data_IF_416714776206
#
_entry.id   IF_416714776206
#
_cell.length_a   1.000
_cell.length_b   1.000
_cell.length_c   1.000
_cell.angle_alpha   90.00
_cell.angle_beta   90.00
_cell.angle_gamma   90.00
#
_symmetry.space_group_name_H-M   'P 1'
#
loop_
_entity.id
_entity.type
_entity.pdbx_description
1 polymer ?
#
# COMPACT_ATOMS: atom_id res chain seq x y z
N UNK A 1 -68.05 -20.19 -23.02
CA UNK A 1 -67.91 -18.96 -24.21
C UNK A 1 -67.13 -18.20 -23.33
N UNK A 2 -65.84 -17.96 -24.46
CA UNK A 2 -65.32 -16.95 -23.88
C UNK A 2 -65.03 -15.69 -24.61
N UNK A 3 -65.21 -14.53 -24.39
CA UNK A 3 -65.68 -13.38 -24.66
C UNK A 3 -64.51 -12.75 -26.41
N UNK A 4 -64.65 -12.83 -27.32
CA UNK A 4 -63.78 -12.36 -27.84
C UNK A 4 -63.01 -10.53 -27.74
N UNK A 5 -61.66 -10.51 -27.48
CA UNK A 5 -60.55 -9.91 -27.47
C UNK A 5 -60.77 -8.69 -28.19
N UNK A 6 -61.08 -7.40 -27.71
CA UNK A 6 -61.11 -6.26 -28.20
C UNK A 6 -60.04 -6.06 -29.61
N UNK A 7 -59.59 -5.43 -30.29
CA UNK A 7 -58.28 -5.11 -31.27
C UNK A 7 -57.14 -4.65 -30.55
N UNK A 8 -56.19 -4.81 -30.77
CA UNK A 8 -55.09 -4.06 -30.08
C UNK A 8 -54.66 -2.84 -30.88
N UNK A 9 -54.25 -1.48 -30.38
CA UNK A 9 -54.30 -0.33 -30.92
C UNK A 9 -53.03 -0.89 -31.63
N UNK A 10 -52.89 0.34 -33.48
CA UNK A 10 -51.93 -0.13 -33.65
C UNK A 10 -50.27 0.71 -33.42
N UNK A 11 -49.42 -0.13 -33.67
CA UNK A 11 -48.12 -0.08 -32.82
C UNK A 11 -47.75 1.05 -33.68
N UNK A 12 -47.38 2.19 -33.00
CA UNK A 12 -46.94 3.26 -33.93
C UNK A 12 -45.50 2.61 -34.66
N UNK A 13 -45.62 3.73 -36.04
CA UNK A 13 -44.42 2.98 -37.08
C UNK A 13 -43.09 4.03 -37.18
N UNK A 14 -41.89 2.69 -36.67
CA UNK A 14 -40.83 3.25 -36.63
C UNK A 14 -40.54 3.47 -37.86
N UNK A 15 -40.29 5.04 -37.65
CA UNK A 15 -39.48 5.61 -39.07
C UNK A 15 -38.56 4.89 -40.06
N UNK A 16 -38.11 4.64 -40.80
CA UNK A 16 -37.51 3.74 -41.47
C UNK A 16 -36.03 4.81 -41.35
N UNK A 17 -34.94 3.90 -41.14
CA UNK A 17 -33.58 4.37 -40.61
C UNK A 17 -32.95 4.37 -41.72
N UNK A 18 -31.79 4.91 -42.27
CA UNK A 18 -31.40 4.84 -43.49
C UNK A 18 -29.92 3.99 -42.84
N UNK A 19 -29.76 2.68 -43.33
CA UNK A 19 -29.05 1.82 -43.40
C UNK A 19 -27.61 2.30 -43.24
N UNK A 20 -26.74 3.06 -42.49
CA UNK A 20 -25.34 3.69 -42.57
C UNK A 20 -24.66 2.25 -41.55
N UNK A 21 -23.59 1.88 -42.63
CA UNK A 21 -22.57 0.98 -42.24
C UNK A 21 -21.65 1.76 -42.08
N UNK A 22 -21.22 1.28 -41.02
CA UNK A 22 -20.39 2.12 -39.89
C UNK A 22 -18.55 1.59 -40.39
N UNK A 23 -17.65 2.56 -40.54
CA UNK A 23 -16.03 1.94 -41.76
C UNK A 23 -15.74 1.87 -40.56
N UNK A 24 -16.01 2.84 -39.24
CA UNK A 24 -14.64 2.75 -38.39
C UNK A 24 -15.49 2.11 -36.85
N UNK A 25 -14.97 2.34 -35.95
CA UNK A 25 -15.60 1.68 -34.33
C UNK A 25 -16.00 2.88 -34.27
N UNK A 26 -15.08 4.01 -33.99
CA UNK A 26 -15.96 5.50 -33.90
C UNK A 26 -17.24 5.83 -34.24
N UNK A 27 -17.47 5.45 -35.60
CA UNK A 27 -18.77 5.66 -36.23
C UNK A 27 -20.13 4.90 -35.46
N UNK A 28 -19.47 3.63 -35.11
CA UNK A 28 -20.58 2.49 -34.81
C UNK A 28 -20.83 2.59 -33.12
N UNK A 29 -20.11 3.76 -32.64
CA UNK A 29 -20.22 4.17 -30.96
C UNK A 29 -21.20 5.32 -31.43
N UNK A 30 -21.15 6.22 -32.48
CA UNK A 30 -21.81 7.50 -32.67
C UNK A 30 -23.24 7.11 -32.85
N UNK A 31 -23.38 6.24 -34.00
CA UNK A 31 -24.69 5.09 -34.13
C UNK A 31 -25.57 4.82 -32.85
N UNK A 32 -25.01 3.73 -31.97
CA UNK A 32 -25.31 3.41 -30.89
C UNK A 32 -25.51 4.97 -29.86
N UNK A 33 -25.06 5.60 -30.09
CA UNK A 33 -25.33 6.89 -29.09
C UNK A 33 -26.46 7.72 -29.46
N UNK A 34 -26.14 7.94 -30.80
CA UNK A 34 -27.78 8.48 -31.45
C UNK A 34 -28.39 7.63 -31.35
N UNK A 35 -28.76 6.49 -31.29
CA UNK A 35 -30.17 5.06 -30.68
C UNK A 35 -30.31 5.49 -29.97
N UNK A 36 -29.56 5.97 -29.10
CA UNK A 36 -30.08 6.36 -27.52
C UNK A 36 -30.71 7.63 -27.02
N UNK A 37 -30.12 8.34 -27.57
CA UNK A 37 -30.30 9.79 -27.67
C UNK A 37 -31.71 9.93 -28.07
N UNK A 38 -32.21 9.47 -29.26
CA UNK A 38 -33.36 9.39 -29.14
C UNK A 38 -34.73 9.47 -28.51
N UNK A 39 -34.28 8.22 -27.01
CA UNK A 39 -35.53 8.70 -26.31
C UNK A 39 -34.44 8.53 -25.44
N UNK A 40 -34.40 9.67 -24.47
CA UNK A 40 -34.00 9.84 -23.66
C UNK A 40 -34.35 9.62 -22.37
N UNK A 41 -35.80 9.39 -21.89
CA UNK A 41 -36.39 9.16 -21.08
C UNK A 41 -36.26 7.21 -20.48
N UNK A 42 -35.78 6.64 -21.83
CA UNK A 42 -35.77 5.15 -21.95
C UNK A 42 -34.64 4.91 -20.71
N UNK A 43 -34.93 4.07 -19.65
CA UNK A 43 -33.19 3.44 -19.07
C UNK A 43 -33.28 2.58 -19.67
N UNK A 44 -31.63 2.47 -19.44
CA UNK A 44 -31.04 1.94 -20.67
C UNK A 44 -30.81 0.04 -19.80
N UNK A 45 -31.42 -0.86 -20.63
CA UNK A 45 -30.66 -1.67 -19.68
C UNK A 45 -29.65 -2.46 -20.02
N UNK A 46 -28.81 -2.22 -18.56
CA UNK A 46 -27.22 -3.05 -18.60
C UNK A 46 -27.45 -4.74 -18.58
N UNK A 47 -26.69 -5.46 -19.16
CA UNK A 47 -27.15 -6.65 -18.81
C UNK A 47 -26.23 -7.11 -17.44
N UNK A 48 -26.91 -7.74 -16.64
CA UNK A 48 -26.80 -8.37 -15.79
C UNK A 48 -25.82 -9.44 -15.84
N UNK A 49 -24.66 -10.10 -15.24
CA UNK A 49 -24.10 -11.18 -15.47
C UNK A 49 -25.05 -12.31 -16.06
N UNK A 50 -24.69 -12.55 -16.74
CA UNK A 50 -25.12 -14.04 -17.56
C UNK A 50 -25.39 -14.60 -16.58
N UNK A 51 -26.04 -15.49 -16.37
CA UNK A 51 -26.45 -16.77 -15.62
C UNK A 51 -25.59 -17.69 -16.68
N UNK A 52 -24.96 -18.78 -16.02
CA UNK A 52 -24.51 -19.66 -16.11
C UNK A 52 -25.65 -20.63 -16.30
N UNK A 53 -25.56 -21.79 -17.73
CA UNK A 53 -26.53 -22.41 -18.32
C UNK A 53 -26.49 -23.61 -16.68
N UNK A 54 -28.29 -24.19 -16.31
CA UNK A 54 -28.06 -24.78 -14.98
C UNK A 54 -29.32 -25.80 -15.71
N UNK A 55 -29.10 -27.25 -15.28
CA UNK A 55 -30.12 -28.14 -15.67
C UNK A 55 -31.61 -27.48 -14.82
N UNK A 56 -32.42 -28.07 -15.80
CA UNK A 56 -33.61 -27.30 -15.01
C UNK A 56 -34.04 -28.51 -13.59
N UNK A 57 -34.49 -28.43 -12.68
CA UNK A 57 -34.90 -29.02 -11.60
C UNK A 57 -35.95 -30.08 -11.83
N UNK A 58 -35.64 -31.29 -11.64
CA UNK A 58 -37.09 -32.26 -12.24
C UNK A 58 -38.09 -31.57 -11.79
N UNK A 59 -39.25 -32.05 -11.96
CA UNK A 59 -40.11 -32.30 -11.53
C UNK A 59 -40.82 -32.80 -10.62
N UNK A 60 -41.64 -32.32 -9.73
CA UNK A 60 -42.08 -32.65 -8.35
C UNK A 60 -42.56 -33.93 -8.20
N UNK A 61 -43.55 -33.76 -9.17
CA UNK A 61 -44.84 -35.22 -9.60
C UNK A 61 -44.99 -35.09 -10.88
N UNK A 62 -44.97 -36.46 -11.37
CA UNK A 62 -45.44 -37.26 -12.78
C UNK A 62 -46.17 -37.63 -12.29
N UNK A 63 -47.78 -37.10 -13.33
CA UNK A 63 -49.06 -37.49 -13.37
C UNK A 63 -49.54 -38.29 -13.89
N UNK A 64 -48.77 -38.53 -15.19
CA UNK A 64 -48.56 -39.46 -16.43
C UNK A 64 -48.32 -40.86 -15.97
N UNK A 65 -48.21 -40.95 -15.28
CA UNK A 65 -47.44 -42.67 -14.33
C UNK A 65 -48.33 -43.61 -14.57
N UNK A 66 -48.31 -44.30 -15.85
CA UNK A 66 -49.04 -45.51 -16.25
C UNK A 66 -48.31 -46.95 -14.99
N UNK A 67 -49.89 -47.96 -14.90
CA UNK A 67 -49.26 -48.36 -13.75
C UNK A 67 -47.91 -49.54 -14.31
N UNK A 68 -47.02 -50.08 -12.91
CA UNK A 68 -46.04 -50.54 -13.40
C UNK A 68 -45.97 -52.40 -14.21
N UNK A 69 -47.45 -52.57 -14.44
CA UNK A 69 -47.34 -53.89 -15.04
C UNK A 69 -47.68 -53.82 -16.38
N UNK A 70 -48.52 -52.42 -16.61
CA UNK A 70 -48.61 -52.36 -18.33
C UNK A 70 -47.61 -52.13 -19.52
N UNK A 71 -47.90 -52.54 -20.07
CA UNK A 71 -46.66 -52.55 -21.71
C UNK A 71 -46.44 -51.62 -22.15
N UNK A 72 -45.25 -51.55 -22.98
CA UNK A 72 -44.71 -50.41 -23.00
C UNK A 72 -45.93 -49.78 -24.58
N UNK A 73 -46.12 -48.18 -23.97
CA UNK A 73 -46.70 -47.73 -25.09
C UNK A 73 -46.11 -47.02 -25.94
N UNK A 74 -46.88 -46.50 -26.77
CA UNK A 74 -46.57 -45.83 -28.51
C UNK A 74 -45.37 -44.63 -28.03
N UNK A 75 -45.55 -44.03 -26.84
CA UNK A 75 -44.70 -42.56 -26.13
C UNK A 75 -43.93 -42.80 -25.86
N UNK A 76 -43.75 -44.21 -25.32
CA UNK A 76 -42.85 -44.19 -24.02
C UNK A 76 -41.27 -44.07 -24.37
N UNK A 77 -41.15 -44.76 -25.89
CA UNK A 77 -39.66 -44.27 -26.23
C UNK A 77 -39.06 -42.70 -26.46
N UNK A 78 -40.11 -41.75 -26.69
CA UNK A 78 -39.93 -40.35 -26.62
C UNK A 78 -39.57 -40.14 -25.23
N UNK A 79 -40.41 -40.38 -24.17
CA UNK A 79 -40.11 -40.16 -22.61
C UNK A 79 -38.82 -40.48 -22.36
N UNK A 80 -38.41 -41.38 -22.71
CA UNK A 80 -36.69 -42.16 -22.67
C UNK A 80 -35.71 -41.73 -22.91
N UNK A 81 -36.25 -40.98 -24.27
CA UNK A 81 -35.24 -40.24 -25.10
C UNK A 81 -34.95 -38.84 -24.71
N UNK A 82 -36.00 -38.21 -24.09
CA UNK A 82 -35.95 -36.60 -23.49
C UNK A 82 -35.62 -36.85 -22.09
N UNK A 83 -35.74 -38.16 -21.12
CA UNK A 83 -35.23 -38.23 -19.97
C UNK A 83 -33.67 -38.43 -20.27
N UNK A 84 -33.19 -39.52 -20.69
CA UNK A 84 -31.95 -39.61 -21.31
C UNK A 84 -31.37 -38.18 -21.95
N UNK A 85 -31.56 -37.34 -22.22
CA UNK A 85 -30.86 -36.01 -22.77
C UNK A 85 -30.72 -35.20 -21.60
N UNK A 86 -31.62 -35.22 -20.91
CA UNK A 86 -32.06 -34.45 -20.09
C UNK A 86 -30.75 -34.80 -18.59
N UNK A 87 -30.71 -36.16 -18.44
CA UNK A 87 -29.66 -36.58 -17.61
C UNK A 87 -28.42 -36.37 -17.86
N UNK A 88 -27.69 -36.66 -19.43
CA UNK A 88 -26.36 -36.65 -20.03
C UNK A 88 -26.19 -34.99 -19.71
N UNK A 89 -26.99 -34.00 -20.16
CA UNK A 89 -26.99 -32.79 -19.78
C UNK A 89 -26.67 -32.09 -18.36
N UNK A 90 -27.54 -32.94 -17.33
CA UNK A 90 -27.26 -33.15 -15.96
C UNK A 90 -25.64 -33.31 -15.24
N UNK A 91 -24.96 -34.66 -15.97
CA UNK A 91 -24.00 -34.92 -15.87
C UNK A 91 -22.90 -34.09 -16.03
N UNK A 92 -22.53 -33.79 -18.07
CA UNK A 92 -21.60 -33.05 -18.34
C UNK A 92 -21.89 -31.83 -17.65
N UNK A 93 -23.18 -31.32 -16.98
CA UNK A 93 -22.61 -29.85 -16.37
C UNK A 93 -22.01 -30.18 -15.13
N UNK A 94 -22.26 -31.39 -13.84
CA UNK A 94 -21.55 -31.59 -13.19
C UNK A 94 -20.42 -31.62 -13.12
N UNK A 95 -20.01 -32.54 -14.20
CA UNK A 95 -18.14 -32.69 -14.18
C UNK A 95 -17.69 -31.52 -14.90
N UNK A 96 -18.42 -30.64 -15.78
CA UNK A 96 -17.60 -29.70 -16.13
C UNK A 96 -17.39 -28.42 -14.92
N UNK A 97 -18.60 -28.35 -13.67
CA UNK A 97 -18.52 -27.63 -12.96
C UNK A 97 -17.65 -28.34 -11.66
N UNK A 98 -17.52 -29.78 -11.87
CA UNK A 98 -16.54 -30.31 -11.31
C UNK A 98 -14.77 -29.89 -11.42
N UNK A 99 -14.29 -29.74 -13.00
CA UNK A 99 -13.32 -29.73 -13.13
C UNK A 99 -12.88 -28.17 -13.34
N UNK A 100 -13.67 -27.22 -13.71
CA UNK A 100 -13.90 -25.46 -13.55
C UNK A 100 -13.18 -25.14 -12.14
N UNK A 101 -13.96 -25.98 -10.87
CA UNK A 101 -13.71 -25.61 -9.60
C UNK A 101 -12.39 -26.45 -9.30
N UNK A 102 -11.62 -27.42 -9.76
CA UNK A 102 -10.88 -27.57 -9.26
C UNK A 102 -9.50 -27.25 -9.76
N UNK A 103 -9.43 -26.93 -11.12
CA UNK A 103 -8.83 -25.76 -12.10
C UNK A 103 -8.75 -24.27 -11.01
N UNK A 104 -9.33 -24.02 -10.62
CA UNK A 104 -9.78 -22.52 -9.97
C UNK A 104 -9.05 -22.16 -8.97
N UNK A 105 -9.21 -23.14 -8.31
CA UNK A 105 -8.58 -23.93 -6.62
C UNK A 105 -7.18 -23.99 -6.79
N UNK A 106 -6.44 -25.01 -7.88
CA UNK A 106 -5.04 -24.72 -8.18
C UNK A 106 -4.48 -23.86 -8.85
N UNK A 107 -5.65 -22.80 -9.56
CA UNK A 107 -4.70 -21.98 -10.01
C UNK A 107 -4.54 -20.89 -8.29
N UNK A 108 -5.80 -20.35 -7.66
CA UNK A 108 -5.58 -19.84 -6.62
C UNK A 108 -4.91 -20.25 -5.28
N UNK A 109 -4.52 -21.90 -5.55
CA UNK A 109 -3.36 -22.16 -4.19
C UNK A 109 -1.68 -21.56 -5.35
N UNK A 110 -1.84 -21.70 -6.57
CA UNK A 110 -0.19 -21.48 -7.17
C UNK A 110 -0.26 -20.18 -7.53
N UNK A 111 -1.35 -19.24 -7.40
CA UNK A 111 -1.31 -17.79 -6.76
C UNK A 111 -0.65 -17.18 -5.35
N UNK A 112 -1.25 -17.63 -4.49
CA UNK A 112 -0.93 -17.50 -3.16
C UNK A 112 0.37 -18.22 -2.61
N UNK A 113 0.93 -19.40 -3.45
CA UNK A 113 2.20 -19.93 -3.10
C UNK A 113 3.19 -18.69 -3.58
N UNK A 114 3.21 -18.19 -5.05
CA UNK A 114 3.94 -17.30 -5.80
C UNK A 114 4.04 -16.15 -4.98
N UNK A 115 2.72 -15.39 -4.48
CA UNK A 115 2.52 -14.16 -3.50
C UNK A 115 3.80 -14.51 -2.15
N UNK A 116 3.41 -15.92 -1.39
CA UNK A 116 4.25 -15.78 -0.07
C UNK A 116 5.71 -16.24 -0.36
N UNK A 117 6.00 -16.75 -1.72
CA UNK A 117 7.80 -16.72 -2.13
C UNK A 117 8.47 -15.20 -2.33
N UNK A 118 7.47 -14.58 -3.54
CA UNK A 118 8.19 -13.41 -3.19
C UNK A 118 7.62 -12.43 -2.52
N UNK A 119 6.97 -12.77 -1.34
CA UNK A 119 7.04 -11.83 -0.16
C UNK A 119 8.09 -12.08 0.93
N UNK A 120 8.32 -14.12 0.93
CA UNK A 120 9.51 -14.15 1.62
C UNK A 120 10.90 -13.88 1.16
N UNK A 121 11.00 -13.43 -0.19
CA UNK A 121 12.07 -13.19 -0.33
C UNK A 121 12.53 -11.35 -0.41
N UNK A 122 11.53 -10.98 -0.59
CA UNK A 122 11.33 -9.82 -0.41
C UNK A 122 11.85 -9.14 1.37
N UNK A 123 11.23 -9.80 1.76
CA UNK A 123 11.43 -9.88 3.50
C UNK A 123 13.10 -9.97 3.71
N UNK A 124 13.53 -11.34 3.79
CA UNK A 124 14.82 -11.74 3.34
C UNK A 124 15.44 -10.24 3.23
N UNK A 125 15.33 -9.88 1.72
CA UNK A 125 16.09 -8.25 1.44
C UNK A 125 16.01 -7.51 2.22
N UNK A 126 14.86 -7.11 2.70
CA UNK A 126 14.66 -6.49 3.44
C UNK A 126 15.43 -6.20 4.86
N UNK A 127 15.18 -7.44 5.04
CA UNK A 127 15.68 -7.67 6.81
C UNK A 127 17.44 -7.26 6.25
N UNK A 128 18.42 -7.55 5.48
CA UNK A 128 19.35 -7.88 5.20
C UNK A 128 19.83 -6.07 5.04
N UNK A 129 18.76 -5.42 4.32
CA UNK A 129 18.82 -4.07 4.02
C UNK A 129 19.03 -3.08 5.44
N UNK A 130 17.95 -3.76 6.17
CA UNK A 130 17.63 -3.07 7.64
C UNK A 130 18.77 -2.95 8.79
N UNK A 131 19.39 -4.22 8.91
CA UNK A 131 20.11 -4.92 9.48
C UNK A 131 22.01 -4.05 9.50
N UNK A 132 21.83 -3.82 7.74
CA UNK A 132 22.89 -2.59 7.07
C UNK A 132 22.98 -1.51 7.30
N UNK A 133 21.77 -0.83 7.18
CA UNK A 133 21.16 0.25 7.89
C UNK A 133 20.94 0.68 9.37
N UNK A 134 21.10 -0.11 10.23
CA UNK A 134 21.37 -0.32 11.65
C UNK A 134 23.21 -0.11 12.41
N UNK A 135 23.70 -0.97 11.19
CA UNK A 135 25.09 -1.30 11.34
C UNK A 135 25.79 0.54 11.18
N UNK A 136 25.16 0.87 9.93
CA UNK A 136 25.62 2.27 9.46
C UNK A 136 25.47 3.37 10.75
N UNK A 137 24.16 2.79 10.85
CA UNK A 137 23.79 4.08 12.29
C UNK A 137 24.85 3.98 12.96
N UNK A 138 24.81 2.87 13.79
CA UNK A 138 25.70 2.66 15.07
C UNK A 138 27.10 3.48 14.85
N UNK A 139 27.83 2.63 13.98
CA UNK A 139 29.23 3.53 13.40
C UNK A 139 29.02 4.82 13.01
N UNK A 140 27.97 5.60 13.18
CA UNK A 140 28.16 6.76 12.49
C UNK A 140 27.83 7.82 14.41
N UNK A 141 27.08 6.96 15.05
CA UNK A 141 26.84 7.00 16.35
C UNK A 141 28.39 7.39 16.94
N UNK A 142 28.90 5.71 17.10
CA UNK A 142 30.33 5.38 17.91
C UNK A 142 31.18 6.58 17.45
N UNK A 143 31.59 7.39 16.05
CA UNK A 143 32.18 7.96 15.68
C UNK A 143 31.97 9.35 16.24
N UNK A 144 30.54 9.94 16.30
CA UNK A 144 30.20 11.28 16.78
C UNK A 144 30.56 11.44 18.68
N UNK A 145 30.57 10.14 18.99
CA UNK A 145 30.74 10.42 20.96
C UNK A 145 32.40 9.98 20.50
N UNK A 146 32.76 9.01 20.01
CA UNK A 146 34.65 9.43 20.02
C UNK A 146 34.79 10.97 19.53
N UNK A 147 33.93 11.26 18.26
CA UNK A 147 34.67 12.55 18.28
C UNK A 147 34.34 13.92 19.48
N UNK A 148 33.13 13.54 20.03
CA UNK A 148 33.00 14.29 21.10
C UNK A 148 33.76 13.90 22.73
N UNK A 149 34.71 12.87 22.36
CA UNK A 149 35.44 12.46 23.29
C UNK A 149 36.69 13.11 23.60
N UNK A 150 37.21 13.12 21.97
CA UNK A 150 38.11 13.71 21.69
C UNK A 150 38.29 15.17 21.68
N UNK A 151 37.65 15.49 21.41
CA UNK A 151 36.81 17.38 21.77
C UNK A 151 36.81 17.49 23.25
N UNK A 152 36.09 16.79 24.64
CA UNK A 152 36.45 17.20 25.51
C UNK A 152 37.10 16.93 26.15
N UNK A 153 38.14 15.98 25.95
CA UNK A 153 39.77 15.55 26.23
C UNK A 153 40.58 16.45 25.64
N UNK A 154 40.52 17.38 24.50
CA UNK A 154 40.97 18.43 24.03
C UNK A 154 41.10 19.42 24.53
N UNK A 155 39.60 19.77 24.98
CA UNK A 155 38.95 20.92 26.06
C UNK A 155 40.17 20.90 27.80
N UNK A 156 39.67 19.91 28.40
CA UNK A 156 40.18 19.07 29.45
C UNK A 156 41.81 19.72 29.04
N UNK A 157 42.37 19.62 28.37
CA UNK A 157 43.53 19.32 28.63
C UNK A 157 44.31 20.77 28.12
N UNK A 158 43.30 21.83 27.58
CA UNK A 158 43.28 23.38 27.37
C UNK A 158 43.31 23.60 28.71
N UNK A 159 42.23 23.15 29.10
CA UNK A 159 41.96 23.83 30.65
C UNK A 159 42.45 23.80 31.30
N UNK A 160 43.51 22.49 31.69
CA UNK A 160 44.95 22.32 32.61
C UNK A 160 45.75 22.75 32.56
N UNK A 161 46.28 22.99 30.81
CA UNK A 161 47.38 23.88 30.89
C UNK A 161 46.89 24.97 31.71
N UNK A 162 46.11 26.14 30.94
CA UNK A 162 45.40 27.34 31.43
C UNK A 162 45.13 27.00 32.92
N UNK A 163 44.94 26.47 33.57
CA UNK A 163 44.97 26.42 34.93
C UNK A 163 46.64 26.46 35.35
N UNK A 164 47.47 25.83 34.80
CA UNK A 164 48.45 25.54 35.37
C UNK A 164 49.97 26.72 34.82
N UNK A 165 49.25 27.06 33.71
CA UNK A 165 49.89 29.05 33.16
C UNK A 165 49.15 29.89 34.38
N UNK A 166 48.11 29.85 34.92
CA UNK A 166 47.70 30.31 35.82
C UNK A 166 48.69 30.00 37.25
N UNK A 167 48.82 29.07 37.57
CA UNK A 167 49.38 28.54 38.58
C UNK A 167 51.32 29.13 38.56
N UNK A 168 51.87 28.56 37.41
CA UNK A 168 52.86 29.36 37.17
C UNK A 168 53.42 30.79 37.19
N UNK A 169 52.24 31.24 36.48
CA UNK A 169 52.95 32.88 37.15
C UNK A 169 52.18 32.77 38.27
N UNK A 170 51.49 32.88 39.35
CA UNK A 170 51.47 33.08 40.45
C UNK A 170 52.33 32.67 41.47
N UNK A 171 53.28 31.57 40.42
CA UNK A 171 54.63 31.08 41.62
C UNK A 171 55.85 32.07 41.14
N UNK A 172 55.99 32.39 39.79
CA UNK A 172 56.91 33.86 39.61
C UNK A 172 57.11 34.77 40.14
N UNK A 173 55.35 35.54 40.16
CA UNK A 173 55.21 36.89 41.09
C UNK A 173 55.75 36.73 42.38
N UNK A 174 56.03 35.94 43.14
CA UNK A 174 55.97 35.85 45.17
C UNK A 174 57.41 36.07 45.43
N UNK A 175 58.30 35.98 44.67
CA UNK A 175 60.23 36.05 45.47
C UNK A 175 60.47 37.28 44.71
N UNK A 176 60.19 38.03 43.80
CA UNK A 176 60.99 39.38 42.94
C UNK A 176 59.85 40.44 43.37
N UNK A 177 58.72 40.65 43.32
CA UNK A 177 58.21 41.47 43.48
C UNK A 177 58.03 42.30 44.68
N UNK A 178 58.18 41.30 45.73
CA UNK A 178 58.18 41.81 46.98
C UNK A 178 60.01 42.85 47.73
N UNK A 179 60.94 42.08 46.69
CA UNK A 179 62.45 42.75 46.95
C UNK A 179 61.93 44.18 46.25
N UNK A 180 61.29 44.44 45.42
CA UNK A 180 61.21 45.61 44.33
C UNK A 180 60.48 46.52 45.12
N UNK A 181 59.50 46.06 45.73
CA UNK A 181 57.79 47.10 47.01
C UNK A 181 59.21 47.84 47.52
N UNK A 182 59.79 46.60 48.18
CA UNK A 182 60.32 47.17 49.68
C UNK A 182 62.02 48.07 49.24
N UNK A 183 62.35 48.07 48.00
CA UNK A 183 63.34 48.73 47.58
C UNK A 183 62.99 50.14 47.44
N UNK A 184 61.80 50.18 46.48
CA UNK A 184 60.96 51.64 45.99
C UNK A 184 60.50 51.94 47.36
N UNK A 185 59.63 51.54 48.13
CA UNK A 185 59.53 52.36 49.65
C UNK A 185 60.30 52.75 50.47
N UNK A 186 61.60 52.01 50.39
CA UNK A 186 62.78 52.49 51.41
C UNK A 186 62.98 53.98 50.65
N UNK A 187 63.18 53.72 49.32
CA UNK A 187 63.53 55.18 48.45
C UNK A 187 62.54 56.42 48.78
N UNK A 188 61.45 56.41 48.51
CA UNK A 188 60.59 57.02 48.68
C UNK A 188 60.56 57.59 50.29
N UNK A 189 60.45 56.50 51.43
CA UNK A 189 60.78 57.26 52.51
C UNK A 189 62.31 58.31 52.82
N UNK A 190 63.34 58.17 52.21
CA UNK A 190 64.63 58.99 52.19
C UNK A 190 64.68 60.22 52.06
N UNK A 191 63.67 60.17 50.17
CA UNK A 191 63.43 61.78 49.83
C UNK A 191 62.45 62.51 50.32
N UNK A 192 61.69 61.71 52.06
CA UNK A 192 60.64 62.73 51.79
C UNK A 192 61.15 63.46 53.37
N UNK A 193 62.10 62.70 54.15
CA UNK A 193 63.00 62.79 55.29
C UNK A 193 64.26 64.02 55.10
N UNK A 194 64.69 64.34 53.71
CA UNK A 194 65.12 65.28 52.98
C UNK A 194 64.65 66.46 52.77
N UNK A 195 63.47 67.04 52.96
CA UNK A 195 62.62 67.76 52.52
C UNK A 195 62.07 68.28 53.84
N UNK A 196 62.31 67.98 54.99
CA UNK A 196 61.59 68.37 56.45
C UNK A 196 62.59 69.24 57.15
N UNK A 197 64.08 69.23 56.95
CA UNK A 197 65.29 69.76 57.46
C UNK A 197 65.44 71.69 56.84
N UNK A 198 64.28 71.85 56.37
CA UNK A 198 64.54 73.06 55.92
C UNK A 198 63.27 73.90 56.03
N UNK A 199 62.96 74.63 57.20
CA UNK A 199 62.15 75.24 57.99
C UNK A 199 62.33 75.04 59.26
N UNK A 200 63.27 76.36 59.89
CA UNK A 200 63.72 76.95 61.17
C UNK A 200 62.17 77.66 61.51
N UNK A 201 62.44 78.53 62.85
CA UNK A 201 63.83 78.15 64.14
C UNK A 201 63.72 77.46 65.07
#
# INVERSE_FOLDING_TARGET
>A
MAAPSAPRPPRPRKEPQPLVIPRSAAEEQRLRLERLMRNPEKTVPIPEKLNEWAPRPPPEFVRDVMGSSAGAGSGEFHVYRHLRRREYQRQDFMDAMAEKQRLDEEFQKKLERNKMIAEEQTAKRRRKRQKLKEKKLQAKKNKLEQKKQEKGQENAQLQWQETELRFCVQEIETPWCHLLYTTISFHIEINMKNQTAAVLP
#
